data_IF_239692114932
#
_entry.id   IF_239692114932
#
_cell.length_a   1.000
_cell.length_b   1.000
_cell.length_c   1.000
_cell.angle_alpha   90.00
_cell.angle_beta   90.00
_cell.angle_gamma   90.00
#
_symmetry.space_group_name_H-M   'P 1'
#
loop_
_entity.id
_entity.type
_entity.pdbx_description
1 polymer ?
#
# COMPACT_ATOMS: atom_id res chain seq x y z
N UNK A 1 -45.87 -78.75 5.91
CA UNK A 1 -46.39 -77.73 5.30
C UNK A 1 -46.10 -76.34 5.75
N UNK A 2 -45.14 -75.71 5.56
CA UNK A 2 -44.65 -74.46 5.97
C UNK A 2 -43.96 -73.85 4.32
N UNK A 3 -44.49 -72.39 4.25
CA UNK A 3 -44.30 -71.71 3.59
C UNK A 3 -43.98 -70.20 3.56
N UNK A 4 -42.19 -70.75 3.64
CA UNK A 4 -41.69 -68.69 4.52
C UNK A 4 -42.02 -67.77 3.27
N UNK A 5 -42.52 -66.84 3.93
CA UNK A 5 -42.79 -65.44 2.82
C UNK A 5 -41.58 -64.91 2.34
N UNK A 6 -41.19 -64.91 0.99
CA UNK A 6 -40.05 -63.64 0.41
C UNK A 6 -40.57 -62.29 0.36
N UNK A 7 -40.19 -61.84 0.81
CA UNK A 7 -39.98 -60.61 0.60
C UNK A 7 -39.23 -59.35 1.43
N UNK A 8 -38.16 -58.75 1.28
CA UNK A 8 -37.84 -57.78 1.69
C UNK A 8 -36.36 -56.80 0.77
N UNK A 9 -36.35 -57.51 -0.53
CA UNK A 9 -35.61 -56.77 -1.72
C UNK A 9 -35.46 -55.29 -1.30
N UNK A 10 -36.81 -54.25 -1.55
CA UNK A 10 -37.13 -53.81 -2.31
C UNK A 10 -36.78 -52.56 -1.52
N UNK A 11 -36.09 -52.74 0.18
CA UNK A 11 -35.40 -51.41 1.04
C UNK A 11 -34.53 -50.59 0.89
N UNK A 12 -33.30 -52.04 0.50
CA UNK A 12 -32.24 -51.78 0.29
C UNK A 12 -31.22 -51.03 -0.47
N UNK A 13 -31.58 -50.70 -1.51
CA UNK A 13 -31.81 -49.36 -2.84
C UNK A 13 -31.63 -48.41 -2.28
N UNK A 14 -33.07 -48.19 -1.41
CA UNK A 14 -33.51 -46.53 -0.93
C UNK A 14 -32.45 -45.63 -0.19
N UNK A 15 -31.91 -46.51 0.70
CA UNK A 15 -30.64 -45.81 1.60
C UNK A 15 -29.69 -44.91 0.74
N UNK A 16 -28.73 -46.04 -0.27
CA UNK A 16 -27.60 -45.18 -0.99
C UNK A 16 -28.75 -44.28 -1.80
N UNK A 17 -29.69 -44.23 -2.74
CA UNK A 17 -30.14 -43.57 -2.88
C UNK A 17 -30.22 -42.02 -3.02
N UNK A 18 -30.73 -41.96 -1.11
CA UNK A 18 -30.81 -40.72 -0.44
C UNK A 18 -29.73 -40.29 -0.08
N UNK A 19 -28.71 -41.07 0.52
CA UNK A 19 -27.34 -40.41 0.53
C UNK A 19 -26.65 -40.06 -0.56
N UNK A 20 -27.27 -40.38 -2.21
CA UNK A 20 -26.35 -40.42 -3.23
C UNK A 20 -27.12 -38.39 -3.50
N UNK A 21 -28.93 -38.29 -3.39
CA UNK A 21 -29.65 -37.20 -3.59
C UNK A 21 -29.00 -36.38 -2.97
N UNK A 22 -28.54 -36.63 -0.98
CA UNK A 22 -28.01 -35.51 0.08
C UNK A 22 -26.92 -34.75 -0.20
N UNK A 23 -25.91 -35.87 -1.31
CA UNK A 23 -24.90 -35.72 -0.91
C UNK A 23 -24.82 -34.69 -2.39
N UNK A 24 -25.47 -35.37 -3.45
CA UNK A 24 -25.63 -33.85 -4.74
C UNK A 24 -25.96 -32.69 -4.69
N UNK A 25 -27.09 -32.80 -3.71
CA UNK A 25 -27.65 -31.70 -2.98
C UNK A 25 -27.04 -30.48 -2.11
N UNK A 26 -25.82 -31.21 -1.86
CA UNK A 26 -24.96 -30.34 -0.79
C UNK A 26 -23.79 -29.54 -1.79
N UNK A 27 -23.60 -30.48 -2.86
CA UNK A 27 -22.64 -30.27 -3.30
C UNK A 27 -23.39 -29.44 -4.32
N UNK A 28 -24.46 -29.09 -5.06
CA UNK A 28 -24.91 -27.86 -5.44
C UNK A 28 -24.92 -26.92 -4.44
N UNK A 29 -25.73 -26.83 -3.38
CA UNK A 29 -26.05 -25.86 -2.39
C UNK A 29 -24.24 -25.13 -2.04
N UNK A 30 -23.34 -26.17 -2.06
CA UNK A 30 -21.77 -25.53 -1.39
C UNK A 30 -21.55 -24.49 -2.74
N UNK A 31 -21.34 -25.27 -3.89
CA UNK A 31 -21.34 -24.30 -5.24
C UNK A 31 -22.32 -23.15 -5.80
N UNK A 32 -23.15 -23.25 -5.93
CA UNK A 32 -24.01 -21.80 -5.08
C UNK A 32 -23.68 -21.20 -4.17
N UNK A 33 -23.46 -21.24 -2.69
CA UNK A 33 -22.79 -20.44 -1.98
C UNK A 33 -21.01 -20.02 -2.23
N UNK A 34 -20.47 -21.14 -2.69
CA UNK A 34 -18.94 -20.76 -3.36
C UNK A 34 -18.87 -19.61 -4.45
N UNK A 35 -20.10 -19.49 -5.49
CA UNK A 35 -20.63 -18.36 -6.45
C UNK A 35 -20.56 -17.00 -5.84
N UNK A 36 -21.48 -17.00 -4.83
CA UNK A 36 -21.58 -16.22 -4.09
C UNK A 36 -20.57 -15.27 -3.15
N UNK A 37 -19.56 -16.46 -2.97
CA UNK A 37 -18.69 -15.85 -2.16
C UNK A 37 -16.94 -15.33 -3.16
N UNK A 38 -17.22 -15.32 -4.45
CA UNK A 38 -16.47 -15.29 -5.49
C UNK A 38 -16.46 -13.52 -5.30
N UNK A 39 -16.25 -12.90 -4.81
CA UNK A 39 -16.08 -11.35 -5.10
C UNK A 39 -14.90 -10.90 -5.43
N UNK A 40 -14.94 -10.35 -7.00
CA UNK A 40 -13.63 -9.83 -7.30
C UNK A 40 -12.70 -8.91 -6.53
N UNK A 41 -11.64 -9.26 -6.57
CA UNK A 41 -10.78 -8.50 -5.32
C UNK A 41 -10.70 -6.71 -6.77
N UNK A 42 -10.67 -5.87 -6.04
CA UNK A 42 -12.18 -4.63 -6.41
C UNK A 42 -10.54 -3.61 -6.47
N UNK A 43 -9.48 -4.07 -5.52
CA UNK A 43 -8.57 -2.72 -5.84
C UNK A 43 -7.57 -3.71 -6.03
N UNK A 44 -6.63 -3.76 -6.77
CA UNK A 44 -5.01 -4.38 -7.30
C UNK A 44 -4.55 -3.10 -7.49
N UNK A 45 -3.11 -3.40 -7.35
CA UNK A 45 -1.85 -2.83 -7.67
C UNK A 45 -1.55 -1.90 -6.80
N UNK A 46 -1.81 -1.60 -5.55
CA UNK A 46 -1.27 -0.50 -4.46
C UNK A 46 -0.02 -0.77 -4.15
N UNK A 47 0.55 0.92 -4.87
CA UNK A 47 1.93 1.34 -4.33
C UNK A 47 1.98 2.41 -3.31
N UNK A 48 2.85 2.49 -2.85
CA UNK A 48 3.05 3.80 -1.57
C UNK A 48 4.15 4.39 -2.13
N UNK A 49 4.37 5.77 -2.25
CA UNK A 49 5.55 6.56 -2.89
C UNK A 49 5.85 7.27 -2.12
N UNK A 50 6.36 7.94 -1.21
CA UNK A 50 7.24 8.76 -0.93
C UNK A 50 7.66 9.65 -1.63
N UNK A 51 7.07 10.88 -1.61
CA UNK A 51 7.40 12.11 -2.63
C UNK A 51 8.83 12.86 -2.21
N UNK A 52 9.44 12.98 -2.46
CA UNK A 52 11.11 13.92 -2.30
C UNK A 52 12.05 13.96 -2.56
N UNK A 53 13.04 14.81 -2.51
CA UNK A 53 14.45 14.20 -3.13
C UNK A 53 15.29 13.09 -1.56
N UNK A 54 15.37 12.16 -2.38
CA UNK A 54 16.16 11.24 -1.74
C UNK A 54 17.55 11.48 -2.63
N UNK A 55 18.80 11.34 -1.63
CA UNK A 55 20.39 11.41 -2.43
C UNK A 55 20.22 10.32 -3.45
N UNK A 56 19.83 8.74 -3.44
CA UNK A 56 19.89 7.67 -3.94
C UNK A 56 18.81 7.26 -4.97
N UNK A 57 17.70 8.34 -4.89
CA UNK A 57 16.87 7.83 -5.53
C UNK A 57 15.83 6.76 -4.86
N UNK A 58 15.96 6.58 -4.08
CA UNK A 58 14.67 5.37 -3.19
C UNK A 58 13.61 5.83 -2.80
N UNK A 59 12.37 5.12 -3.31
CA UNK A 59 11.26 5.03 -3.57
C UNK A 59 11.14 4.71 -1.34
N UNK A 60 11.17 5.02 -0.38
CA UNK A 60 10.63 4.20 0.65
C UNK A 60 9.32 4.72 1.00
N UNK A 61 8.79 3.61 1.70
CA UNK A 61 7.31 3.36 2.09
C UNK A 61 7.24 4.74 3.54
N UNK A 62 8.29 5.03 4.10
CA UNK A 62 8.44 5.83 5.09
C UNK A 62 8.34 7.48 4.67
N UNK A 63 7.42 8.39 5.22
CA UNK A 63 7.44 9.68 5.21
C UNK A 63 7.11 10.43 6.29
N UNK A 64 7.88 11.83 5.97
CA UNK A 64 8.26 12.89 7.04
C UNK A 64 7.69 13.97 6.39
N UNK A 65 6.68 14.84 6.93
CA UNK A 65 6.61 15.99 6.44
C UNK A 65 7.10 17.02 7.51
N UNK A 66 8.24 17.18 7.15
CA UNK A 66 9.10 18.23 8.36
C UNK A 66 9.34 19.40 7.05
N UNK A 67 9.11 19.69 6.28
CA UNK A 67 9.37 21.06 5.43
C UNK A 67 10.82 21.09 4.81
N UNK A 68 11.67 19.98 4.66
CA UNK A 68 12.52 19.81 4.23
C UNK A 68 12.91 19.44 2.78
N UNK A 69 11.83 19.27 1.95
CA UNK A 69 11.44 18.99 0.46
C UNK A 69 11.65 17.12 0.31
N UNK A 70 12.31 15.98 1.14
CA UNK A 70 12.89 14.74 1.52
C UNK A 70 11.21 14.56 1.98
N UNK A 71 10.43 13.51 0.83
CA UNK A 71 9.64 12.28 1.93
C UNK A 71 8.62 13.50 2.53
N UNK A 72 8.33 14.55 2.11
CA UNK A 72 7.30 15.46 2.47
C UNK A 72 5.78 15.68 1.96
N UNK A 73 5.85 14.30 0.80
CA UNK A 73 4.74 13.96 0.39
C UNK A 73 4.56 12.54 0.22
N UNK A 74 3.53 11.77 0.66
CA UNK A 74 3.06 10.31 0.31
C UNK A 74 2.02 10.33 -0.81
N UNK A 75 2.15 9.52 -1.75
CA UNK A 75 1.41 9.18 -3.19
C UNK A 75 1.03 7.47 -3.07
N UNK A 76 -0.31 7.49 -3.13
CA UNK A 76 -0.80 6.30 -2.55
C UNK A 76 -1.54 6.18 -4.30
N UNK A 77 -1.04 4.94 -4.89
CA UNK A 77 -1.29 4.68 -6.32
C UNK A 77 -2.26 3.49 -6.40
N UNK A 78 -3.54 2.88 -7.12
CA UNK A 78 -3.89 2.05 -6.86
C UNK A 78 -4.53 2.06 -8.30
N UNK A 79 -5.07 0.44 -8.77
CA UNK A 79 -6.04 0.49 -9.70
C UNK A 79 -7.44 -0.26 -9.65
N UNK A 80 -8.35 0.56 -9.58
CA UNK A 80 -9.55 -0.40 -9.25
C UNK A 80 -10.25 -1.32 -10.55
N UNK A 81 -10.65 -2.19 -10.45
CA UNK A 81 -11.40 -3.39 -11.59
C UNK A 81 -12.75 -3.15 -11.88
N UNK A 82 -13.57 -2.42 -10.94
CA UNK A 82 -14.87 -2.16 -10.77
C UNK A 82 -14.55 -0.76 -11.15
N UNK A 83 -16.03 -0.12 -11.79
CA UNK A 83 -16.14 1.39 -11.89
C UNK A 83 -17.12 1.72 -10.56
N UNK A 84 -16.64 2.74 -9.79
CA UNK A 84 -17.36 2.95 -8.40
C UNK A 84 -17.15 4.59 -8.07
N UNK A 85 -17.84 4.94 -7.23
CA UNK A 85 -18.15 5.71 -6.34
C UNK A 85 -17.47 6.23 -5.36
N UNK A 86 -16.52 6.43 -4.67
CA UNK A 86 -15.76 6.14 -3.29
C UNK A 86 -15.48 7.11 -2.76
N UNK A 87 -15.20 7.38 -1.22
CA UNK A 87 -14.48 7.94 -0.66
C UNK A 87 -13.31 7.60 -0.46
N UNK A 88 -11.96 7.70 0.27
CA UNK A 88 -11.04 7.63 0.84
C UNK A 88 -10.08 8.19 1.80
N UNK A 89 -9.68 7.73 2.72
CA UNK A 89 -9.98 7.54 3.79
C UNK A 89 -8.51 7.34 4.80
N UNK A 90 -8.10 8.07 5.26
CA UNK A 90 -6.55 7.58 6.31
C UNK A 90 -7.21 7.59 7.42
N UNK A 91 -6.85 6.17 7.80
CA UNK A 91 -7.23 5.80 9.36
C UNK A 91 -5.94 5.47 10.21
N UNK A 92 -6.12 6.16 11.12
CA UNK A 92 -4.97 6.08 12.47
C UNK A 92 -5.79 5.22 13.55
N UNK A 93 -4.59 4.76 14.30
CA UNK A 93 -4.75 3.86 15.35
C UNK A 93 -6.35 3.53 15.97
N UNK A 94 -6.82 3.03 16.34
CA UNK A 94 -8.11 2.61 16.58
C UNK A 94 -9.19 2.68 15.62
N UNK A 95 -8.92 3.39 14.62
CA UNK A 95 -10.28 3.17 13.38
C UNK A 95 -10.54 4.50 13.11
N UNK A 96 -9.61 5.35 13.49
CA UNK A 96 -10.35 6.84 13.39
C UNK A 96 -9.51 7.41 12.16
N UNK A 97 -10.37 8.22 11.96
CA UNK A 97 -10.05 9.18 10.16
C UNK A 97 -9.63 10.43 10.94
N UNK A 98 -8.20 10.31 10.05
CA UNK A 98 -7.27 11.46 10.06
C UNK A 98 -7.45 12.31 8.78
N UNK A 99 -7.69 11.75 7.74
CA UNK A 99 -7.84 12.87 6.85
C UNK A 99 -8.57 12.23 5.60
N UNK A 100 -10.00 13.01 4.92
CA UNK A 100 -10.43 12.16 3.27
C UNK A 100 -9.30 13.13 2.46
N UNK A 101 -8.91 11.87 1.53
CA UNK A 101 -8.06 12.40 0.55
C UNK A 101 -9.39 12.20 -0.29
N UNK A 102 -10.34 12.15 -0.18
CA UNK A 102 -11.44 11.61 -1.82
C UNK A 102 -12.68 11.67 -1.17
N UNK A 103 -13.40 12.36 -1.84
CA UNK A 103 -15.27 11.98 -1.07
C UNK A 103 -16.12 12.50 -2.32
N UNK A 104 -16.98 10.99 -2.44
CA UNK A 104 -17.77 10.91 -3.60
C UNK A 104 -17.08 10.77 -4.88
N UNK A 105 -15.85 10.30 -4.89
CA UNK A 105 -15.57 10.49 -6.37
C UNK A 105 -15.26 9.45 -7.16
N UNK A 106 -15.75 9.74 -8.47
CA UNK A 106 -15.79 8.81 -9.48
C UNK A 106 -14.59 7.62 -9.64
N UNK A 107 -14.17 7.13 -9.27
CA UNK A 107 -13.11 5.79 -9.99
C UNK A 107 -13.70 4.92 -11.35
N UNK A 108 -12.90 4.67 -11.96
CA UNK A 108 -13.10 4.03 -13.53
C UNK A 108 -11.77 2.50 -12.97
N UNK A 109 -12.88 2.01 -13.81
CA UNK A 109 -11.86 0.64 -13.92
C UNK A 109 -11.03 0.33 -14.97
N UNK A 110 -9.98 -0.33 -14.69
CA UNK A 110 -9.05 -0.53 -14.80
C UNK A 110 -8.02 0.73 -15.74
N UNK A 111 -8.23 1.69 -14.49
CA UNK A 111 -7.71 2.89 -14.10
C UNK A 111 -6.80 3.49 -13.27
N UNK A 112 -5.27 3.54 -13.32
CA UNK A 112 -4.61 4.02 -12.18
C UNK A 112 -4.86 4.97 -11.48
N UNK A 113 -5.06 5.49 -10.21
CA UNK A 113 -5.94 6.64 -9.54
C UNK A 113 -4.15 6.61 -8.44
N UNK A 114 -3.86 8.08 -8.59
CA UNK A 114 -2.81 8.69 -7.48
C UNK A 114 -3.68 9.70 -6.99
N UNK A 115 -3.34 9.47 -5.64
CA UNK A 115 -4.04 10.02 -4.33
C UNK A 115 -2.51 10.85 -3.71
N UNK A 116 -2.33 12.32 -3.05
CA UNK A 116 -1.42 12.53 -2.15
C UNK A 116 -2.16 13.14 -1.00
N UNK A 117 -0.63 12.26 -0.22
CA UNK A 117 -1.00 12.86 1.38
C UNK A 117 -0.02 13.70 1.45
N UNK A 118 -0.41 15.21 2.11
CA UNK A 118 0.71 15.87 2.77
C UNK A 118 1.43 15.54 4.19
N UNK A 119 0.33 14.76 4.80
CA UNK A 119 0.80 14.31 6.12
C UNK A 119 -0.18 14.68 7.37
N UNK A 120 -0.52 15.72 6.99
CA UNK A 120 -1.58 16.50 7.69
C UNK A 120 -3.14 16.18 7.91
N UNK A 121 -3.71 16.38 9.08
CA UNK A 121 -5.19 15.99 8.97
C UNK A 121 -6.14 17.05 8.45
N UNK A 122 -7.47 16.66 8.05
CA UNK A 122 -8.20 17.76 7.55
C UNK A 122 -8.47 18.85 8.34
N UNK A 123 -7.93 18.79 9.55
CA UNK A 123 -7.62 20.31 10.47
C UNK A 123 -6.27 21.41 9.81
N UNK A 124 -6.04 20.44 9.67
CA UNK A 124 -4.98 21.50 9.05
C UNK A 124 -3.25 20.67 9.97
N UNK A 125 -3.85 20.43 11.21
CA UNK A 125 -3.15 20.01 12.34
C UNK A 125 -1.92 18.46 12.13
N UNK A 126 -1.12 18.16 13.14
CA UNK A 126 0.02 17.39 12.59
C UNK A 126 -0.68 16.07 13.28
N UNK A 127 -0.72 14.45 12.52
CA UNK A 127 -0.68 13.54 13.23
C UNK A 127 -0.06 12.83 13.95
N UNK A 128 -0.30 11.78 15.26
CA UNK A 128 0.70 10.98 15.96
C UNK A 128 1.59 10.23 14.91
N UNK A 129 2.87 10.36 15.33
CA UNK A 129 4.21 9.37 14.71
C UNK A 129 3.42 8.03 14.95
N UNK A 130 2.83 6.94 14.29
CA UNK A 130 2.11 6.36 13.76
C UNK A 130 2.23 5.27 12.54
N UNK A 131 1.87 3.80 12.36
CA UNK A 131 0.84 3.47 11.04
C UNK A 131 -0.35 3.67 11.16
N UNK A 132 -0.71 4.21 9.91
CA UNK A 132 -1.56 4.62 9.20
C UNK A 132 -1.90 3.27 8.01
N UNK A 133 -3.64 3.06 8.27
CA UNK A 133 -4.06 2.47 6.45
C UNK A 133 -4.88 3.41 6.06
N UNK A 134 -5.40 3.21 4.68
CA UNK A 134 -6.23 3.44 4.03
C UNK A 134 -7.31 2.74 3.64
N UNK A 135 -8.54 3.22 3.71
CA UNK A 135 -10.12 2.79 3.77
C UNK A 135 -10.05 3.74 2.31
N UNK A 136 -11.20 3.01 1.54
CA UNK A 136 -11.73 2.59 0.36
C UNK A 136 -13.19 2.54 0.75
N UNK A 137 -14.02 3.27 0.82
CA UNK A 137 -15.69 3.17 0.75
C UNK A 137 -16.44 3.26 -0.16
N UNK A 138 -16.44 2.15 -1.30
CA UNK A 138 -17.21 2.59 -2.43
C UNK A 138 -18.61 2.05 -2.08
N UNK A 139 -19.45 3.18 -2.78
CA UNK A 139 -20.49 3.57 -2.59
C UNK A 139 -21.84 2.99 -3.20
N UNK A 140 -21.66 2.22 -4.49
CA UNK A 140 -22.36 1.52 -5.07
C UNK A 140 -22.34 0.04 -5.15
N UNK A 141 -20.99 -0.91 -4.28
CA UNK A 141 -20.96 -2.00 -4.39
C UNK A 141 -21.32 -1.94 -2.65
N UNK A 142 -21.38 -0.85 -1.62
CA UNK A 142 -21.55 -1.25 -0.40
C UNK A 142 -20.52 -1.70 0.31
N UNK A 143 -19.43 -1.92 -0.34
CA UNK A 143 -18.51 -2.20 -0.02
C UNK A 143 -17.24 -1.20 1.15
N UNK A 144 -16.67 -1.61 1.65
CA UNK A 144 -15.61 -1.24 2.67
C UNK A 144 -14.03 -2.02 2.30
N UNK A 145 -13.32 -1.41 2.14
CA UNK A 145 -11.98 -2.14 1.81
C UNK A 145 -10.82 -1.54 2.27
N UNK A 146 -9.63 -1.74 2.90
CA UNK A 146 -8.62 -1.64 3.47
C UNK A 146 -7.32 -2.13 2.52
N UNK A 147 -6.68 -0.65 1.90
CA UNK A 147 -5.93 -1.05 0.64
C UNK A 147 -4.88 -1.57 1.64
N UNK A 148 -3.94 -3.24 1.36
CA UNK A 148 -3.10 -3.73 1.76
C UNK A 148 -1.33 -2.63 1.87
N UNK A 149 -1.08 -3.12 3.34
CA UNK A 149 0.26 -2.46 3.50
C UNK A 149 -0.45 -1.12 4.43
N UNK A 150 0.54 -0.58 4.61
CA UNK A 150 0.58 0.74 6.38
C UNK A 150 1.96 1.82 5.50
N UNK A 151 1.27 2.88 5.41
CA UNK A 151 1.82 4.21 5.55
C UNK A 151 2.05 4.41 7.00
N UNK A 152 4.03 4.90 7.46
CA UNK A 152 4.51 4.79 8.44
C UNK A 152 4.93 6.51 8.42
N UNK A 153 4.62 7.09 9.26
CA UNK A 153 4.76 8.45 9.46
C UNK A 153 5.71 8.52 11.19
N UNK A 154 6.88 9.15 10.48
CA UNK A 154 7.71 9.41 11.60
C UNK A 154 7.52 10.83 12.38
N UNK A 155 8.02 10.78 13.57
CA UNK A 155 7.96 12.12 14.00
C UNK A 155 8.59 13.28 13.53
N UNK A 156 7.92 14.41 13.16
CA UNK A 156 8.82 15.52 12.76
C UNK A 156 9.11 16.72 13.67
N UNK A 157 9.92 17.27 14.16
CA UNK A 157 10.35 18.52 14.47
C UNK A 157 10.25 19.76 13.62
N UNK A 158 9.55 20.74 12.69
CA UNK A 158 9.87 21.53 11.52
C UNK A 158 11.55 22.26 11.98
N UNK A 159 11.98 21.64 11.22
CA UNK A 159 13.18 22.34 10.76
C UNK A 159 13.32 23.72 10.17
N UNK A 160 12.77 24.64 10.77
CA UNK A 160 12.72 26.31 10.60
C UNK A 160 11.94 26.77 9.22
N UNK A 161 12.45 28.05 8.53
CA UNK A 161 11.18 28.18 7.19
C UNK A 161 12.09 27.36 6.31
N UNK A 162 11.47 26.59 5.93
CA UNK A 162 11.61 25.07 4.36
C UNK A 162 13.51 25.60 4.23
N UNK A 163 14.18 24.61 4.45
CA UNK A 163 15.60 24.48 4.05
C UNK A 163 15.90 23.73 3.13
N UNK A 164 14.95 23.66 1.91
CA UNK A 164 15.02 22.77 0.11
C UNK A 164 16.27 23.62 0.17
N UNK A 165 17.59 22.92 0.01
CA UNK A 165 18.48 23.08 -0.67
C UNK A 165 18.24 23.54 -2.27
N UNK A 166 18.43 24.75 -2.69
CA UNK A 166 18.82 25.32 -3.84
C UNK A 166 19.08 24.23 -5.01
N UNK A 167 18.61 24.03 -5.60
CA UNK A 167 19.20 22.73 -6.55
C UNK A 167 21.00 22.42 -6.93
N UNK A 168 21.11 23.85 -6.76
CA UNK A 168 22.66 24.26 -6.66
C UNK A 168 23.17 23.72 -5.94
N UNK A 169 23.25 23.72 -4.44
CA UNK A 169 24.18 23.53 -3.30
C UNK A 169 23.80 21.78 -3.15
N UNK A 170 22.74 21.26 -3.29
CA UNK A 170 23.21 19.64 -3.05
C UNK A 170 24.24 19.23 -4.32
N UNK A 171 24.84 19.87 -5.15
CA UNK A 171 25.75 19.62 -6.44
C UNK A 171 26.80 19.93 -5.83
N UNK A 172 27.08 21.32 -4.73
CA UNK A 172 28.33 21.69 -4.26
C UNK A 172 28.85 21.08 -2.83
N UNK A 173 28.29 20.05 -2.26
CA UNK A 173 28.32 19.38 -1.16
C UNK A 173 29.67 18.04 -1.79
N UNK A 174 29.25 17.30 -3.18
CA UNK A 174 29.57 16.53 -3.24
C UNK A 174 30.64 16.74 -4.03
N UNK A 175 30.98 18.20 -4.44
CA UNK A 175 32.38 18.45 -4.92
C UNK A 175 33.13 18.73 -3.89
N UNK A 176 32.93 19.37 -2.80
CA UNK A 176 34.08 19.62 -1.83
C UNK A 176 34.51 18.28 -0.86
N UNK A 177 34.41 17.31 -0.99
CA UNK A 177 34.55 16.25 -0.80
C UNK A 177 35.33 15.52 -1.19
N UNK A 178 35.56 15.89 -2.59
CA UNK A 178 36.25 15.57 -3.83
C UNK A 178 37.65 16.11 -4.15
N UNK A 179 37.30 17.37 -3.43
CA UNK A 179 38.48 18.32 -3.14
C UNK A 179 39.22 18.02 -2.17
N UNK A 180 38.92 17.92 -1.12
CA UNK A 180 39.92 17.38 0.15
C UNK A 180 40.43 16.46 -0.07
N UNK A 181 39.97 15.47 -0.76
CA UNK A 181 41.17 14.26 -1.34
C UNK A 181 41.88 14.47 -2.27
N UNK A 182 41.88 15.53 -2.69
CA UNK A 182 43.21 15.68 -4.07
C UNK A 182 44.53 17.04 -3.23
N UNK A 183 44.12 17.47 -2.13
CA UNK A 183 44.78 18.08 -1.26
C UNK A 183 45.78 17.46 -0.83
N UNK A 184 45.70 16.30 0.00
CA UNK A 184 46.46 15.63 0.94
C UNK A 184 47.64 14.95 -0.46
N UNK A 185 47.93 14.67 -1.15
CA UNK A 185 49.01 14.06 -2.36
C UNK A 185 49.66 15.17 -2.50
N UNK A 186 50.59 15.33 -1.43
CA UNK A 186 52.04 16.29 -1.43
C UNK A 186 53.00 15.60 -2.19
N UNK A 187 53.36 16.34 -3.48
CA UNK A 187 54.58 15.57 -4.01
C UNK A 187 56.05 16.09 -3.66
N UNK A 188 56.78 15.00 -2.81
CA UNK A 188 57.77 15.95 -1.99
C UNK A 188 58.92 15.63 -3.60
N UNK A 189 58.98 17.09 -4.19
CA UNK A 189 60.47 17.24 -4.95
C UNK A 189 61.06 17.85 -4.73
N UNK A 190 62.67 17.89 -4.61
CA UNK A 190 63.98 17.81 -4.29
C UNK A 190 64.76 17.40 -3.87
N UNK A 191 66.11 17.18 -4.22
CA UNK A 191 67.22 18.24 -4.87
C UNK A 191 68.63 17.43 -4.92
N UNK A 192 69.25 17.12 -5.81
CA UNK A 192 69.98 17.69 -6.60
C UNK A 192 71.57 16.71 -5.58
N UNK A 193 72.59 16.05 -6.55
CA UNK A 193 74.12 16.34 -6.50
C UNK A 193 75.06 15.47 -7.07
N UNK A 194 75.46 15.97 -8.22
CA UNK A 194 76.73 15.58 -8.55
C UNK A 194 77.78 15.72 -7.61
N UNK A 195 79.30 14.97 -8.13
CA UNK A 195 80.14 15.16 -8.05
C UNK A 195 81.32 14.37 -9.22
N UNK A 196 81.83 15.15 -9.95
CA UNK A 196 83.28 14.69 -10.56
C UNK A 196 83.73 13.22 -10.89
#
# INVERSE_FOLDING_TARGET
MMKSPAGSRRLGWLAPLTVGLLLVATVAAFGWSQRLKREPLVIDRVEYIALGLTPNGESPTVFSPNGDCKRDRMSINFRTTRSDTADVEIIGLGGRVIRTLARDRFFKRYREHTLIWDGRKDGGGIPFTSKYRVRVTMHGEDRVLYLPGFIRLHKYEPRGPSGCPDANESAGADAKDARTERQTGKPASGKGAQPE
#
